data_IF_172907251014
#
_entry.id   IF_172907251014
#
_cell.length_a   1.000
_cell.length_b   1.000
_cell.length_c   1.000
_cell.angle_alpha   90.00
_cell.angle_beta   90.00
_cell.angle_gamma   90.00
#
_symmetry.space_group_name_H-M   'P 1'
#
loop_
_entity.id
_entity.type
_entity.pdbx_description
1 polymer ?
#
# COMPACT_ATOMS: atom_id res chain seq x y z
N UNK A 1 -20.48 5.38 -19.11
CA UNK A 1 -19.85 3.59 -19.73
C UNK A 1 -20.40 2.89 -20.78
N UNK A 2 -21.76 2.79 -20.98
CA UNK A 2 -22.54 1.93 -21.76
C UNK A 2 -22.98 2.39 -23.10
N UNK A 3 -22.99 4.37 -22.84
CA UNK A 3 -23.51 4.99 -24.38
C UNK A 3 -21.98 5.13 -25.21
N UNK A 4 -20.36 4.77 -24.16
CA UNK A 4 -19.43 5.17 -24.62
C UNK A 4 -18.66 3.33 -25.23
N UNK A 5 -20.00 2.33 -24.87
CA UNK A 5 -19.45 0.95 -24.82
C UNK A 5 -17.91 0.61 -24.25
N UNK A 6 -18.27 0.70 -23.02
CA UNK A 6 -16.64 0.31 -22.09
C UNK A 6 -17.22 -0.63 -21.80
N UNK A 7 -16.39 -1.77 -22.17
CA UNK A 7 -16.67 -3.01 -21.60
C UNK A 7 -15.50 -3.45 -20.34
N UNK A 8 -14.55 -2.46 -20.26
CA UNK A 8 -13.41 -2.97 -19.33
C UNK A 8 -12.97 -1.33 -18.51
N UNK A 9 -12.73 -1.59 -17.39
CA UNK A 9 -12.38 -0.39 -15.98
C UNK A 9 -11.41 -0.88 -15.05
N UNK A 10 -10.77 0.46 -14.75
CA UNK A 10 -9.80 0.08 -13.90
C UNK A 10 -9.73 1.57 -12.97
N UNK A 11 -9.85 1.06 -11.78
CA UNK A 11 -9.51 2.38 -10.46
C UNK A 11 -8.21 2.63 -10.31
N UNK A 12 -8.45 4.28 -10.21
CA UNK A 12 -6.95 4.58 -10.19
C UNK A 12 -7.18 5.86 -9.63
N UNK A 13 -6.34 6.19 -8.60
CA UNK A 13 -6.31 7.68 -7.80
C UNK A 13 -6.89 6.73 -6.57
N UNK A 14 -6.24 7.80 -5.23
CA UNK A 14 -6.74 7.63 -3.43
C UNK A 14 -8.87 8.04 -3.45
N UNK A 15 -8.71 6.71 -2.76
CA UNK A 15 -10.54 7.51 -2.73
C UNK A 15 -10.63 7.50 -1.11
N UNK A 16 -11.06 8.27 -0.43
CA UNK A 16 -11.32 8.73 0.70
C UNK A 16 -12.83 8.02 1.09
N UNK A 17 -12.81 7.24 2.20
CA UNK A 17 -14.35 6.93 2.90
C UNK A 17 -15.49 8.46 2.64
N UNK A 18 -16.29 7.99 2.05
CA UNK A 18 -16.97 8.99 1.47
C UNK A 18 -18.09 8.78 2.88
N UNK A 19 -18.97 10.16 2.67
CA UNK A 19 -20.02 10.18 3.70
C UNK A 19 -20.99 10.27 2.11
N UNK A 20 -21.88 8.90 3.01
CA UNK A 20 -23.31 8.60 1.84
C UNK A 20 -24.39 9.55 2.11
N UNK A 21 -24.56 10.78 1.11
CA UNK A 21 -25.92 11.21 1.43
C UNK A 21 -27.09 10.94 0.50
N UNK A 22 -27.73 10.68 1.36
CA UNK A 22 -29.01 10.36 0.23
C UNK A 22 -29.92 11.01 -0.72
N UNK A 23 -29.82 12.08 -0.58
CA UNK A 23 -29.88 13.07 -1.24
C UNK A 23 -29.71 13.51 -2.85
N UNK A 24 -28.05 12.83 -3.05
CA UNK A 24 -27.51 12.00 -4.50
C UNK A 24 -27.83 11.01 -4.96
N UNK A 25 -28.62 10.54 -4.42
CA UNK A 25 -28.74 8.94 -5.02
C UNK A 25 -29.74 8.71 -6.22
N UNK A 26 -29.60 8.34 -7.10
CA UNK A 26 -30.84 7.93 -8.08
C UNK A 26 -31.35 6.50 -7.84
N UNK A 27 -32.44 5.72 -8.33
CA UNK A 27 -33.19 5.07 -7.76
C UNK A 27 -32.30 3.54 -7.89
N UNK A 28 -31.25 3.46 -8.98
CA UNK A 28 -30.66 2.53 -9.02
C UNK A 28 -29.35 2.35 -7.80
N UNK A 29 -28.63 3.45 -7.82
CA UNK A 29 -28.32 3.84 -6.93
C UNK A 29 -28.64 3.29 -5.29
N UNK A 30 -29.85 4.02 -4.93
CA UNK A 30 -30.49 3.33 -3.94
C UNK A 30 -30.29 2.08 -3.15
N UNK A 31 -30.64 1.35 -4.35
CA UNK A 31 -30.51 -0.11 -4.29
C UNK A 31 -29.57 -0.88 -3.79
N UNK A 32 -28.23 -0.53 -4.32
CA UNK A 32 -26.56 -0.55 -3.77
C UNK A 32 -26.42 -0.29 -2.58
N UNK A 33 -26.89 1.33 -2.27
CA UNK A 33 -26.48 1.64 -1.24
C UNK A 33 -26.44 0.49 0.74
N UNK A 34 -27.44 -0.25 0.47
CA UNK A 34 -27.83 -1.05 1.50
C UNK A 34 -26.29 -2.54 1.61
N UNK A 35 -26.04 -2.68 0.57
CA UNK A 35 -24.97 -3.29 0.14
C UNK A 35 -23.35 -2.93 0.37
N UNK A 36 -22.98 -1.59 0.32
CA UNK A 36 -22.21 -0.43 0.12
C UNK A 36 -22.33 -0.26 1.63
N UNK A 37 -23.10 0.08 2.33
CA UNK A 37 -23.07 0.09 4.14
C UNK A 37 -22.73 -0.90 4.51
N UNK A 38 -23.26 -2.26 4.74
CA UNK A 38 -22.63 -3.16 5.22
C UNK A 38 -21.30 -3.56 4.97
N UNK A 39 -20.88 -3.82 3.97
CA UNK A 39 -19.10 -3.97 3.17
C UNK A 39 -18.69 -2.66 4.11
N UNK A 40 -18.69 -1.70 4.20
CA UNK A 40 -17.95 -0.56 4.82
C UNK A 40 -18.03 -0.36 6.51
N UNK A 41 -18.57 -0.97 6.97
CA UNK A 41 -18.82 -1.91 8.60
C UNK A 41 -17.58 -2.70 8.54
N UNK A 42 -17.13 -4.22 7.63
CA UNK A 42 -16.46 -4.77 7.56
C UNK A 42 -15.21 -4.25 7.05
N UNK A 43 -14.63 -3.16 6.73
CA UNK A 43 -13.30 -2.76 6.66
C UNK A 43 -13.22 -1.86 5.33
N UNK A 44 -12.32 -1.79 4.77
CA UNK A 44 -12.17 -1.28 3.62
C UNK A 44 -11.45 -2.06 2.30
N UNK A 45 -10.94 -3.02 2.76
CA UNK A 45 -10.83 -4.20 1.54
C UNK A 45 -12.40 -4.99 1.21
N UNK A 46 -12.86 -5.01 2.67
CA UNK A 46 -14.84 -5.37 2.26
C UNK A 46 -15.44 -4.06 1.38
N UNK A 47 -15.21 -3.25 1.67
CA UNK A 47 -15.71 -2.44 0.69
C UNK A 47 -15.30 -2.19 -0.78
N UNK A 48 -13.95 -2.74 -1.10
CA UNK A 48 -13.34 -2.42 -2.02
C UNK A 48 -14.12 -3.30 -3.32
N UNK A 49 -13.59 -4.59 -2.43
CA UNK A 49 -14.48 -5.54 -3.36
C UNK A 49 -16.02 -5.28 -3.39
N UNK A 50 -16.64 -4.88 -2.75
CA UNK A 50 -18.06 -4.56 -3.23
C UNK A 50 -17.94 -4.02 -4.07
N UNK A 51 -17.51 -2.98 -4.36
CA UNK A 51 -17.46 -2.13 -5.27
C UNK A 51 -16.82 -2.39 -6.54
N UNK A 52 -16.01 -3.35 -6.98
CA UNK A 52 -15.97 -4.55 -7.62
C UNK A 52 -17.18 -4.87 -7.94
N UNK A 53 -17.74 -5.65 -7.23
CA UNK A 53 -19.09 -6.50 -7.50
C UNK A 53 -19.98 -5.98 -8.47
N UNK A 54 -19.81 -4.31 -7.70
CA UNK A 54 -21.17 -3.94 -8.10
C UNK A 54 -20.82 -3.62 -10.03
N UNK A 55 -19.68 -3.25 -10.28
CA UNK A 55 -19.51 -2.73 -11.92
C UNK A 55 -19.43 -3.99 -11.89
N UNK A 56 -18.92 -5.49 -11.82
CA UNK A 56 -19.09 -6.80 -12.32
C UNK A 56 -20.36 -7.16 -13.09
N UNK A 57 -21.64 -6.74 -11.93
CA UNK A 57 -22.92 -7.19 -12.11
C UNK A 57 -23.84 -6.00 -13.10
N UNK A 58 -22.61 -4.94 -13.68
CA UNK A 58 -22.98 -4.05 -14.75
C UNK A 58 -22.44 -4.73 -15.78
N UNK A 59 -21.75 -5.86 -16.17
CA UNK A 59 -21.16 -6.53 -16.93
C UNK A 59 -19.86 -5.45 -17.49
N UNK A 60 -19.54 -4.82 -16.77
CA UNK A 60 -17.80 -4.70 -16.56
C UNK A 60 -16.88 -5.20 -16.45
N UNK A 61 -15.79 -5.48 -16.78
CA UNK A 61 -14.75 -5.91 -16.31
C UNK A 61 -13.58 -5.49 -15.75
N UNK A 62 -13.80 -5.20 -14.70
CA UNK A 62 -12.02 -4.84 -13.54
C UNK A 62 -11.05 -5.40 -13.83
N UNK A 63 -10.60 -4.49 -14.66
CA UNK A 63 -9.11 -4.67 -14.65
C UNK A 63 -7.89 -4.14 -13.47
N UNK A 64 -7.25 -4.74 -13.18
CA UNK A 64 -5.88 -4.59 -12.34
C UNK A 64 -4.72 -3.72 -13.05
N UNK A 65 -4.02 -3.28 -12.06
CA UNK A 65 -2.33 -2.11 -12.71
C UNK A 65 -1.43 -3.06 -13.19
N UNK A 66 -1.75 -4.54 -12.79
CA UNK A 66 -0.58 -5.29 -13.44
C UNK A 66 -1.03 -5.62 -14.86
N UNK A 67 -2.08 -5.75 -15.40
CA UNK A 67 -3.01 -5.51 -16.71
C UNK A 67 -2.54 -4.84 -17.53
N UNK A 68 -2.12 -3.40 -16.84
CA UNK A 68 -2.63 -2.04 -17.46
C UNK A 68 -1.01 -1.46 -17.53
N UNK A 69 -0.35 -1.60 -16.51
CA UNK A 69 0.87 -1.20 -16.26
C UNK A 69 2.60 -1.88 -15.27
N UNK A 70 2.13 -2.92 -15.98
CA UNK A 70 3.11 -3.77 -15.50
C UNK A 70 4.78 -3.59 -14.74
N UNK A 71 5.23 -2.40 -15.70
CA UNK A 71 6.39 -1.49 -15.56
C UNK A 71 6.27 -0.77 -13.96
N UNK A 72 5.02 -0.44 -13.42
CA UNK A 72 4.78 0.01 -12.14
C UNK A 72 5.18 -0.59 -10.85
N UNK A 73 5.33 -2.19 -11.76
CA UNK A 73 5.35 -3.43 -10.17
C UNK A 73 6.68 -4.11 -10.49
N UNK A 74 7.21 -3.61 -9.64
CA UNK A 74 9.06 -4.43 -9.69
C UNK A 74 8.63 -5.87 -9.68
N UNK A 75 9.59 -6.82 -9.96
CA UNK A 75 9.91 -8.21 -9.73
C UNK A 75 10.54 -8.04 -8.64
N UNK A 76 11.24 -9.18 -8.01
CA UNK A 76 11.86 -9.66 -6.76
C UNK A 76 13.41 -9.48 -6.95
N UNK A 77 13.54 -8.34 -6.52
CA UNK A 77 15.78 -8.13 -6.59
C UNK A 77 15.77 -6.67 -5.67
N UNK A 78 16.81 -6.69 -5.12
CA UNK A 78 17.09 -5.40 -4.79
C UNK A 78 17.52 -4.22 -5.60
N UNK A 79 16.81 -3.25 -6.06
CA UNK A 79 16.92 -2.77 -6.42
C UNK A 79 17.53 -1.25 -6.55
N UNK A 80 18.12 -1.00 -5.47
CA UNK A 80 19.22 0.08 -4.90
C UNK A 80 19.70 -0.06 -3.54
N UNK A 81 20.82 0.08 -3.46
CA UNK A 81 21.93 -0.33 -2.45
C UNK A 81 21.94 -1.95 -2.44
N UNK A 82 22.36 -1.72 -1.10
CA UNK A 82 22.60 -3.43 -0.33
C UNK A 82 21.73 -3.57 1.18
N UNK A 83 21.03 -4.52 1.14
CA UNK A 83 20.75 -4.66 2.50
C UNK A 83 21.74 -5.46 2.90
N UNK A 84 21.46 -5.30 4.99
CA UNK A 84 22.46 -5.97 5.05
C UNK A 84 21.76 -7.30 5.98
N UNK A 85 22.20 -8.21 6.65
CA UNK A 85 21.80 -9.01 7.44
C UNK A 85 21.05 -8.97 8.19
N UNK A 86 21.19 -7.88 9.01
CA UNK A 86 19.88 -7.50 10.00
C UNK A 86 18.92 -7.06 9.02
N UNK A 87 19.17 -5.99 8.10
CA UNK A 87 17.97 -5.34 7.36
C UNK A 87 16.89 -6.71 6.96
N UNK A 88 17.55 -7.76 6.16
CA UNK A 88 16.92 -8.68 5.87
C UNK A 88 15.99 -9.66 7.48
N UNK A 89 16.78 -9.46 8.33
CA UNK A 89 15.91 -10.14 9.02
C UNK A 89 14.41 -8.72 9.88
N UNK A 90 15.18 -7.54 9.85
CA UNK A 90 13.87 -6.88 10.15
C UNK A 90 12.79 -6.69 8.94
N UNK A 91 13.33 -7.09 7.75
CA UNK A 91 11.96 -7.25 7.02
C UNK A 91 11.27 -8.39 7.00
N UNK A 92 12.16 -9.97 7.09
CA UNK A 92 11.52 -10.81 7.74
C UNK A 92 10.00 -10.78 8.90
N UNK A 93 11.04 -9.66 9.66
CA UNK A 93 9.93 -9.59 11.11
C UNK A 93 8.82 -8.76 10.67
N UNK A 94 9.13 -7.61 9.72
CA UNK A 94 8.10 -7.03 9.13
C UNK A 94 6.49 -7.40 8.21
N UNK A 95 7.59 -8.59 7.61
CA UNK A 95 6.28 -9.30 6.71
C UNK A 95 5.52 -9.95 7.49
N UNK A 96 5.52 -10.58 8.59
CA UNK A 96 5.40 -11.53 9.49
C UNK A 96 4.04 -10.66 10.39
N UNK A 97 4.45 -9.02 10.62
CA UNK A 97 3.73 -8.42 11.13
C UNK A 97 2.25 -7.68 10.32
N UNK A 98 2.87 -7.61 8.98
CA UNK A 98 2.15 -6.96 7.75
C UNK A 98 0.73 -7.81 7.43
N UNK A 99 1.22 -9.12 7.21
CA UNK A 99 0.56 -10.15 6.98
C UNK A 99 -0.68 -10.47 8.24
N UNK A 100 0.16 -10.30 9.73
CA UNK A 100 -1.05 -10.32 10.44
C UNK A 100 -1.78 -9.54 10.86
N UNK A 101 -1.57 -7.64 10.73
CA UNK A 101 -2.30 -6.72 10.33
C UNK A 101 -3.28 -6.70 9.12
N UNK A 102 -2.74 -7.62 8.15
CA UNK A 102 -3.88 -7.80 6.93
C UNK A 102 -4.82 -9.17 6.84
N UNK A 103 -4.47 -9.58 7.98
CA UNK A 103 -5.85 -10.72 8.32
C UNK A 103 -7.01 -10.44 8.61
N UNK A 104 -6.80 -9.30 9.80
CA UNK A 104 -7.72 -8.12 10.61
C UNK A 104 -7.91 -6.51 9.72
N UNK A 105 -7.57 -6.93 8.27
CA UNK A 105 -7.89 -5.62 7.76
C UNK A 105 -7.84 -4.27 8.32
N UNK A 106 -6.10 -4.43 9.74
CA UNK A 106 -6.21 -2.81 9.49
C UNK A 106 -4.96 -2.04 8.83
N UNK A 107 -3.94 -2.69 8.54
CA UNK A 107 -3.09 -2.12 7.59
C UNK A 107 -2.20 -3.31 6.75
N UNK A 108 -1.42 -1.98 6.18
CA UNK A 108 -0.74 -2.92 4.80
C UNK A 108 1.22 -2.62 4.76
N UNK A 109 1.51 -2.24 6.49
CA UNK A 109 2.66 -1.51 6.41
C UNK A 109 3.29 -1.01 7.97
N UNK A 110 4.72 -1.73 8.04
CA UNK A 110 5.07 -1.85 9.17
C UNK A 110 6.61 -1.22 9.50
N UNK A 111 7.06 -0.57 10.52
CA UNK A 111 8.88 -0.19 10.82
C UNK A 111 9.13 -1.05 11.51
N UNK A 112 10.25 -1.75 11.38
CA UNK A 112 10.90 -2.21 12.12
C UNK A 112 12.39 -1.85 12.16
N UNK A 113 12.54 -1.95 13.22
CA UNK A 113 14.31 -1.72 13.74
C UNK A 113 14.95 -2.74 14.09
N UNK A 114 16.04 -3.33 13.94
CA UNK A 114 16.76 -4.20 14.81
C UNK A 114 15.75 -5.21 15.75
N UNK A 115 14.78 -5.83 15.02
CA UNK A 115 13.89 -6.59 15.39
C UNK A 115 12.66 -6.09 16.28
N UNK A 116 12.66 -4.66 16.85
CA UNK A 116 11.71 -4.11 17.44
C UNK A 116 10.74 -3.66 16.26
N UNK A 117 9.29 -3.59 16.69
CA UNK A 117 8.05 -3.16 15.70
C UNK A 117 8.01 -1.62 16.37
N UNK A 118 8.16 -0.62 15.47
CA UNK A 118 8.17 1.02 16.29
C UNK A 118 7.05 1.08 16.04
N UNK A 119 6.05 1.05 14.82
CA UNK A 119 4.99 1.23 14.07
C UNK A 119 4.45 0.41 13.41
N UNK A 120 3.27 0.40 12.90
CA UNK A 120 2.30 -0.14 12.03
C UNK A 120 1.42 0.98 11.21
N UNK A 121 1.42 0.52 10.33
CA UNK A 121 -0.15 1.48 9.32
C UNK A 121 -1.15 1.04 9.83
N UNK A 122 -2.16 2.27 9.67
CA UNK A 122 -3.90 2.10 10.09
C UNK A 122 -4.11 3.07 9.03
N UNK A 123 -5.43 3.44 9.56
CA UNK A 123 -6.42 4.28 8.82
C UNK A 123 -5.35 6.32 8.58
N UNK A 124 -4.25 6.34 9.60
CA UNK A 124 -4.03 7.48 9.33
C UNK A 124 -2.89 7.31 8.11
N UNK A 125 -2.58 6.14 7.31
CA UNK A 125 -1.69 5.84 6.49
C UNK A 125 -0.24 6.52 6.95
N UNK A 126 0.90 5.68 5.47
CA UNK A 126 2.09 5.89 5.41
C UNK A 126 2.92 6.96 5.83
N UNK A 127 2.56 8.08 5.52
CA UNK A 127 3.09 9.60 5.61
C UNK A 127 3.32 10.00 7.29
N UNK A 128 1.63 9.53 7.86
CA UNK A 128 1.61 9.96 9.49
C UNK A 128 2.01 8.74 10.11
N UNK A 129 2.60 7.81 9.61
CA UNK A 129 3.36 6.51 10.64
C UNK A 129 4.68 7.16 10.22
N UNK A 130 5.54 7.20 9.38
CA UNK A 130 6.37 7.53 8.84
C UNK A 130 6.83 9.17 9.74
N UNK A 131 6.02 10.11 10.02
CA UNK A 131 6.14 11.45 10.59
C UNK A 131 6.34 10.92 11.99
N UNK A 132 5.31 10.13 12.50
CA UNK A 132 5.41 9.75 13.93
C UNK A 132 6.72 9.25 14.51
N UNK A 133 7.28 8.85 13.63
CA UNK A 133 8.80 7.72 13.96
C UNK A 133 9.85 8.94 13.44
N UNK A 134 9.91 9.68 12.68
CA UNK A 134 10.53 10.80 12.81
C UNK A 134 10.77 11.67 14.16
N UNK A 135 9.82 11.89 14.45
CA UNK A 135 9.19 12.48 15.92
C UNK A 135 9.82 11.99 17.16
N UNK A 136 10.10 10.61 16.57
CA UNK A 136 10.51 9.91 18.01
C UNK A 136 12.03 9.80 18.43
N UNK A 137 12.44 10.43 19.54
CA UNK A 137 13.81 10.80 20.20
C UNK A 137 14.32 9.74 20.45
N UNK A 138 15.27 8.88 19.88
CA UNK A 138 15.49 7.62 20.11
C UNK A 138 16.30 6.76 19.29
N UNK A 139 16.32 5.19 19.34
CA UNK A 139 17.45 4.08 18.87
C UNK A 139 17.69 4.18 17.48
N UNK A 140 17.19 5.56 16.30
CA UNK A 140 17.68 5.86 15.49
C UNK A 140 18.88 6.95 15.19
N UNK A 141 19.03 7.51 16.45
CA UNK A 141 20.01 8.76 17.04
C UNK A 141 21.61 8.57 16.17
N UNK A 142 21.79 7.32 16.05
CA UNK A 142 23.47 7.35 15.69
C UNK A 142 23.72 7.00 14.19
N UNK A 143 23.22 6.23 13.73
CA UNK A 143 23.04 5.36 12.28
C UNK A 143 21.70 5.02 11.92
N UNK A 144 21.81 5.43 10.82
CA UNK A 144 20.33 5.09 9.81
C UNK A 144 20.42 3.44 10.08
N UNK A 145 19.27 2.68 10.76
CA UNK A 145 18.95 1.43 10.89
C UNK A 145 17.50 1.27 10.56
N UNK A 146 16.98 -0.39 10.27
CA UNK A 146 15.51 -0.96 9.82
C UNK A 146 15.21 -0.40 8.80
N UNK A 147 13.85 -0.56 8.54
CA UNK A 147 12.91 -0.21 7.66
C UNK A 147 11.43 -0.21 7.68
N UNK A 148 11.35 0.33 6.37
CA UNK A 148 9.67 0.31 6.49
C UNK A 148 9.41 -1.03 5.24
N UNK A 149 8.58 -1.57 5.57
CA UNK A 149 7.98 -2.79 4.99
C UNK A 149 6.46 -2.64 4.44
N UNK A 150 6.10 -2.92 3.23
CA UNK A 150 4.62 -3.06 2.83
C UNK A 150 4.37 -4.03 1.78
N UNK A 151 3.38 -4.67 1.70
CA UNK A 151 2.75 -5.99 1.22
C UNK A 151 1.34 -5.75 1.09
N UNK A 152 0.59 -6.38 0.01
CA UNK A 152 -1.07 -6.64 0.00
C UNK A 152 -1.12 -7.00 1.10
N UNK A 153 -2.49 -6.88 1.57
CA UNK A 153 -3.45 -7.63 2.53
C UNK A 153 -3.64 -9.17 2.17
N UNK A 154 -3.21 -10.13 2.86
CA UNK A 154 -3.81 -11.54 2.27
C UNK A 154 -5.44 -12.21 1.51
N UNK A 155 -6.11 -10.65 2.47
CA UNK A 155 -7.82 -10.89 1.24
C UNK A 155 -7.61 -9.97 0.65
N UNK A 156 -6.83 -8.68 0.07
CA UNK A 156 -7.03 -7.74 -0.47
C UNK A 156 -7.23 -8.47 -2.10
N UNK A 157 -7.97 -7.73 -3.05
CA UNK A 157 -8.14 -7.81 -4.05
C UNK A 157 -6.99 -6.66 -4.88
N UNK A 158 -6.13 -7.51 -5.68
CA UNK A 158 -4.79 -6.76 -6.13
C UNK A 158 -5.32 -5.82 -7.25
N UNK A 159 -6.49 -5.83 -7.94
CA UNK A 159 -7.32 -5.30 -9.26
C UNK A 159 -6.85 -3.92 -9.29
N UNK A 160 -7.70 -3.59 -7.38
CA UNK A 160 -8.63 -2.17 -7.46
C UNK A 160 -7.81 -1.73 -6.00
N UNK A 161 -6.83 -2.51 -5.42
CA UNK A 161 -6.26 -1.74 -4.26
C UNK A 161 -4.52 -2.80 -3.73
N UNK A 162 -3.45 -2.15 -4.56
CA UNK A 162 -2.08 -2.34 -4.51
C UNK A 162 -1.57 -0.80 -3.53
N UNK A 163 -1.11 -1.57 -2.28
CA UNK A 163 0.10 -0.79 -1.85
C UNK A 163 1.14 0.25 -2.35
N UNK A 164 1.14 1.34 -2.36
CA UNK A 164 2.09 2.16 -2.99
C UNK A 164 2.85 2.48 -2.39
N UNK A 165 4.33 2.93 -3.06
CA UNK A 165 5.28 4.01 -2.91
C UNK A 165 5.86 4.84 -3.65
N UNK A 166 6.13 6.12 -3.62
CA UNK A 166 6.20 7.08 -4.03
C UNK A 166 7.50 7.73 -3.64
N UNK A 167 8.02 8.86 -4.50
CA UNK A 167 9.20 9.94 -3.92
C UNK A 167 8.47 10.12 -2.38
N UNK A 168 7.40 10.17 -1.97
CA UNK A 168 7.53 10.80 -0.67
C UNK A 168 8.08 9.98 0.13
N UNK A 169 7.52 8.54 0.15
CA UNK A 169 7.41 7.58 1.40
C UNK A 169 9.41 7.50 1.37
N UNK A 170 9.94 7.73 0.19
CA UNK A 170 11.42 7.37 0.21
C UNK A 170 11.83 8.98 1.27
N UNK A 171 11.18 10.01 0.98
CA UNK A 171 11.73 11.50 1.55
C UNK A 171 11.54 11.07 3.23
N UNK A 172 10.38 10.65 3.39
CA UNK A 172 9.72 10.48 4.83
C UNK A 172 10.27 9.58 5.64
N UNK A 173 10.89 8.07 4.94
CA UNK A 173 11.40 6.89 5.59
C UNK A 173 13.48 7.85 6.02
N UNK A 174 13.64 8.87 4.93
CA UNK A 174 15.14 8.91 4.83
C UNK A 174 15.31 10.07 6.66
N UNK A 175 14.23 10.87 6.30
CA UNK A 175 13.75 11.87 7.20
C UNK A 175 13.43 11.14 8.81
N UNK A 176 12.50 9.91 8.96
CA UNK A 176 12.59 8.88 9.76
C UNK A 176 14.21 8.03 10.77
N UNK A 177 15.25 8.21 9.86
CA UNK A 177 16.34 7.76 10.19
C UNK A 177 16.61 6.28 9.82
N UNK A 178 15.84 5.83 8.52
CA UNK A 178 15.61 4.26 8.25
C UNK A 178 16.72 4.16 7.10
N UNK A 179 16.90 2.84 7.29
CA UNK A 179 18.26 2.37 6.17
C UNK A 179 17.81 2.06 5.05
N UNK A 180 16.66 1.80 4.77
CA UNK A 180 15.79 1.18 3.45
C UNK A 180 14.21 1.39 3.67
N UNK A 181 14.27 0.68 2.34
CA UNK A 181 12.71 0.24 2.20
C UNK A 181 12.94 -0.90 1.62
N UNK A 182 11.74 -2.00 2.11
CA UNK A 182 11.67 -3.26 1.34
C UNK A 182 9.90 -3.70 1.10
N UNK A 183 9.53 -4.42 0.23
CA UNK A 183 8.11 -4.56 0.25
C UNK A 183 7.92 -5.78 -0.32
N UNK A 184 7.04 -6.34 -0.68
CA UNK A 184 6.51 -7.57 -1.25
C UNK A 184 6.56 -7.10 -2.96
N UNK A 185 7.34 -8.23 -3.55
CA UNK A 185 7.80 -8.26 -4.85
C UNK A 185 6.14 -8.71 -5.59
N UNK A 186 5.55 -7.92 -6.97
CA UNK A 186 4.35 -8.16 -7.46
C UNK A 186 3.40 -7.76 -6.91
N UNK A 187 3.46 -7.11 -5.67
CA UNK A 187 2.29 -6.82 -4.82
C UNK A 187 2.46 -5.12 -4.74
N UNK A 188 3.38 -4.60 -5.34
CA UNK A 188 3.54 -3.38 -4.68
C UNK A 188 3.57 -1.97 -5.89
N UNK A 189 3.20 -1.30 -5.61
CA UNK A 189 3.04 0.06 -7.17
C UNK A 189 4.10 0.98 -6.64
N UNK A 190 5.55 0.93 -7.80
CA UNK A 190 6.10 2.36 -7.43
C UNK A 190 5.71 3.38 -8.68
N UNK A 191 5.22 4.23 -7.48
CA UNK A 191 5.14 5.06 -8.81
C UNK A 191 5.99 6.04 -8.75
N UNK A 192 6.32 6.66 -10.08
CA UNK A 192 7.96 6.89 -10.78
C UNK A 192 9.30 6.13 -11.24
N UNK A 193 8.41 4.70 -10.96
CA UNK A 193 9.94 3.84 -10.68
C UNK A 193 11.30 4.70 -10.61
N UNK A 194 11.86 5.00 -11.90
CA UNK A 194 13.24 5.60 -11.43
C UNK A 194 13.10 6.63 -10.74
N UNK A 195 12.01 7.97 -11.08
CA UNK A 195 12.75 8.77 -9.50
C UNK A 195 12.69 8.49 -8.40
N UNK A 196 11.80 6.89 -8.18
CA UNK A 196 12.10 6.52 -7.08
C UNK A 196 13.60 6.02 -6.51
N UNK A 197 13.61 5.05 -7.48
CA UNK A 197 15.27 4.27 -7.17
C UNK A 197 16.09 5.54 -7.34
N UNK A 198 16.34 7.13 -8.04
CA UNK A 198 17.27 7.83 -7.91
C UNK A 198 17.14 8.99 -6.87
N UNK A 199 16.38 9.17 -6.05
CA UNK A 199 15.50 9.79 -4.69
C UNK A 199 16.52 8.85 -3.91
N UNK A 200 16.14 7.65 -3.72
CA UNK A 200 16.74 6.47 -2.62
C UNK A 200 18.11 6.56 -2.66
N UNK A 201 18.66 6.54 -4.17
CA UNK A 201 19.57 6.36 -4.14
C UNK A 201 20.50 7.82 -3.19
N UNK A 202 20.05 8.88 -4.00
CA UNK A 202 20.83 10.18 -3.39
C UNK A 202 20.43 10.53 -1.69
N UNK A 203 19.71 9.47 -1.31
CA UNK A 203 19.32 10.00 -0.09
C UNK A 203 20.38 8.54 0.98
N UNK A 204 20.81 7.65 -0.15
CA UNK A 204 21.37 6.53 0.71
C UNK A 204 20.41 5.28 1.59
N UNK A 205 19.21 5.14 0.72
CA UNK A 205 18.58 4.35 1.07
C UNK A 205 18.88 3.04 0.22
N UNK A 206 18.86 1.67 1.14
CA UNK A 206 18.43 0.97 -0.21
C UNK A 206 16.69 0.58 -0.39
N UNK A 207 16.55 -0.14 -1.67
CA UNK A 207 15.43 -0.15 -1.89
C UNK A 207 15.13 -1.97 -2.23
N UNK A 208 14.61 -2.60 -1.73
CA UNK A 208 14.20 -4.20 -2.05
C UNK A 208 12.48 -4.79 -2.28
N UNK A 209 12.90 -4.90 -3.48
CA UNK A 209 11.69 -6.41 -3.85
C UNK A 209 11.66 -7.24 -3.37
N UNK A 210 11.14 -7.94 -2.10
CA UNK A 210 11.31 -9.00 -1.31
C UNK A 210 10.54 -10.21 -1.80
N UNK A 211 11.00 -11.38 -2.44
CA UNK A 211 10.61 -12.66 -2.58
C UNK A 211 9.45 -12.50 -1.06
N UNK A 212 8.16 -13.21 -1.73
CA UNK A 212 7.36 -13.49 -0.41
C UNK A 212 7.69 -14.34 0.69
#
# INVERSE_FOLDING_TARGET
>A
LQEASVVEVIFAGSVRRPRLDPALFDAQTAQIVPRLLAAMQSGDDATLREVIAIFEDFDLTVKGVADIAPALIPQAGILVGQPSLQDQADAARAAMIVNALGTVDVGQGAVVVKGLCLAVEALPGTDAMLAHIAALKGPLNEARAGLIYKAPKPTQDLRIDLPTIGIQTVIHAANAGLAGIAFEAGGVILLELEAVLAEAKKLGLFVWARAA
#
